data_IF_587762327344
#
_entry.id   IF_587762327344
#
_cell.length_a   1.000
_cell.length_b   1.000
_cell.length_c   1.000
_cell.angle_alpha   90.00
_cell.angle_beta   90.00
_cell.angle_gamma   90.00
#
_symmetry.space_group_name_H-M   'P 1'
#
loop_
_entity.id
_entity.type
_entity.pdbx_description
1 polymer ?
#
# COMPACT_ATOMS: atom_id res chain seq x y z
N UNK A 1 -10.06 17.35 -15.16
CA UNK A 1 -9.53 16.27 -15.93
C UNK A 1 -9.67 15.06 -15.23
N UNK A 2 -9.89 13.39 -15.96
CA UNK A 2 -9.81 12.62 -14.95
C UNK A 2 -8.48 11.96 -14.91
N UNK A 3 -8.14 12.05 -13.58
CA UNK A 3 -6.96 11.56 -13.56
C UNK A 3 -6.72 9.77 -12.81
N UNK A 4 -5.91 8.96 -13.71
CA UNK A 4 -5.76 7.38 -13.90
C UNK A 4 -4.92 7.29 -12.39
N UNK A 5 -5.55 6.34 -11.38
CA UNK A 5 -5.20 5.39 -10.88
C UNK A 5 -4.19 3.97 -11.12
N UNK A 6 -2.63 3.82 -10.97
CA UNK A 6 -2.58 2.64 -11.32
C UNK A 6 -2.43 2.20 -9.69
N UNK A 7 -3.08 0.88 -9.54
CA UNK A 7 -2.22 0.15 -8.07
C UNK A 7 -1.64 -1.12 -8.64
N UNK A 8 -0.36 -1.21 -8.28
CA UNK A 8 -0.10 -2.62 -8.04
C UNK A 8 -1.31 -4.17 -7.85
N UNK A 9 -2.34 -4.10 -8.13
CA UNK A 9 -3.27 -4.77 -8.17
C UNK A 9 -4.44 -4.76 -8.45
N UNK A 10 -5.20 -3.12 -9.29
CA UNK A 10 -5.61 -2.90 -10.05
C UNK A 10 -5.85 -1.55 -10.07
N UNK A 11 -6.30 -0.83 -11.31
CA UNK A 11 -6.90 0.38 -12.08
C UNK A 11 -8.21 1.00 -12.02
N UNK A 12 -8.26 1.96 -10.63
CA UNK A 12 -9.78 2.72 -10.58
C UNK A 12 -9.97 4.15 -11.15
N UNK A 13 -11.24 4.23 -11.47
CA UNK A 13 -11.61 5.31 -11.49
C UNK A 13 -13.10 5.94 -12.16
N UNK A 14 -13.34 6.66 -11.00
CA UNK A 14 -14.43 7.48 -10.45
C UNK A 14 -15.33 6.51 -9.47
N UNK A 15 -14.85 7.05 -8.08
CA UNK A 15 -15.46 7.24 -6.34
C UNK A 15 -15.34 6.10 -6.40
N UNK A 16 -14.97 6.26 -4.90
CA UNK A 16 -14.98 4.66 -3.79
C UNK A 16 -13.88 3.72 -4.21
N UNK A 17 -12.79 3.31 -3.58
CA UNK A 17 -11.92 2.37 -3.91
C UNK A 17 -12.84 1.38 -3.16
N UNK A 18 -12.52 0.08 -4.46
CA UNK A 18 -13.47 -1.46 -3.06
C UNK A 18 -12.27 -2.03 -2.30
N UNK A 19 -13.11 -2.97 -2.06
CA UNK A 19 -12.62 -3.95 -1.19
C UNK A 19 -11.12 -4.54 -1.81
N UNK A 20 -9.94 -4.77 -1.07
CA UNK A 20 -9.22 -5.67 -1.91
C UNK A 20 -8.46 -6.74 -1.04
N UNK A 21 -8.91 -8.07 -1.22
CA UNK A 21 -8.22 -8.73 -0.14
C UNK A 21 -7.80 -10.17 -0.94
N UNK A 22 -8.37 -10.59 -1.97
CA UNK A 22 -8.48 -11.76 -2.36
C UNK A 22 -8.15 -12.28 -3.64
N UNK A 23 -7.27 -13.34 -4.02
CA UNK A 23 -6.71 -13.72 -5.00
C UNK A 23 -8.33 -14.04 -6.67
N UNK A 24 -9.53 -14.11 -5.72
CA UNK A 24 -10.95 -14.15 -6.58
C UNK A 24 -11.30 -12.72 -6.43
N UNK A 25 -10.81 -11.57 -6.21
CA UNK A 25 -11.12 -10.48 -6.34
C UNK A 25 -10.42 -9.50 -7.38
N UNK A 26 -9.38 -10.27 -8.26
CA UNK A 26 -8.75 -9.76 -9.20
C UNK A 26 -9.84 -9.82 -10.26
N UNK A 27 -10.33 -10.71 -10.72
CA UNK A 27 -11.44 -10.86 -11.48
C UNK A 27 -12.61 -10.07 -11.46
N UNK A 28 -13.16 -10.04 -10.17
CA UNK A 28 -14.65 -9.24 -9.78
C UNK A 28 -14.44 -7.69 -9.91
N UNK A 29 -13.29 -7.20 -9.31
CA UNK A 29 -12.88 -5.62 -9.12
C UNK A 29 -12.87 -4.78 -10.40
N UNK A 30 -12.36 -5.23 -11.36
CA UNK A 30 -12.36 -4.53 -12.69
C UNK A 30 -14.13 -4.64 -12.93
N UNK A 31 -14.97 -5.84 -13.17
CA UNK A 31 -16.65 -6.09 -13.41
C UNK A 31 -17.23 -4.94 -12.48
N UNK A 32 -16.87 -4.57 -11.46
CA UNK A 32 -17.63 -3.86 -9.88
C UNK A 32 -17.62 -2.58 -10.68
N UNK A 33 -16.39 -1.85 -10.79
CA UNK A 33 -15.83 -0.52 -11.10
C UNK A 33 -16.48 -0.63 -12.47
N UNK A 34 -16.58 -1.33 -13.47
CA UNK A 34 -16.95 -1.07 -14.54
C UNK A 34 -18.96 -1.07 -14.86
N UNK A 35 -19.31 -1.95 -13.39
CA UNK A 35 -20.85 -2.03 -13.09
C UNK A 35 -21.21 -0.77 -12.45
N UNK A 36 -20.07 0.41 -11.83
CA UNK A 36 -20.73 1.16 -11.37
C UNK A 36 -19.91 2.44 -12.31
N UNK A 37 -19.82 2.32 -13.59
CA UNK A 37 -19.65 2.98 -14.62
C UNK A 37 -18.14 3.57 -14.67
N UNK A 38 -17.83 3.08 -14.23
CA UNK A 38 -15.92 3.73 -13.86
C UNK A 38 -14.98 2.52 -15.11
N UNK A 39 -13.52 2.93 -15.85
CA UNK A 39 -13.13 2.42 -16.47
C UNK A 39 -12.21 1.31 -15.45
N UNK A 40 -11.94 0.27 -15.42
CA UNK A 40 -10.91 -0.32 -15.43
C UNK A 40 -10.64 -1.53 -16.19
N UNK A 41 -9.20 -2.36 -15.72
CA UNK A 41 -8.49 -3.45 -16.20
C UNK A 41 -7.18 -3.80 -15.19
N UNK A 42 -7.29 -5.02 -14.85
CA UNK A 42 -6.09 -5.85 -14.25
C UNK A 42 -5.41 -6.22 -15.34
N UNK A 43 -4.37 -6.40 -14.64
CA UNK A 43 -2.91 -6.80 -15.63
C UNK A 43 -1.91 -7.20 -14.08
N UNK A 44 -1.26 -9.26 -14.32
CA UNK A 44 -0.53 -9.28 -13.50
C UNK A 44 1.29 -8.60 -13.73
N UNK A 45 1.43 -8.47 -12.37
CA UNK A 45 3.54 -8.27 -12.50
C UNK A 45 3.22 -8.55 -11.35
N UNK A 46 5.28 -9.00 -10.80
CA UNK A 46 5.94 -8.93 -10.12
C UNK A 46 6.05 -7.57 -9.92
N UNK A 47 5.93 -7.13 -8.43
CA UNK A 47 6.82 -5.82 -8.44
C UNK A 47 8.28 -5.88 -8.26
N UNK A 48 8.91 -7.09 -7.86
CA UNK A 48 10.21 -7.33 -7.69
C UNK A 48 10.94 -7.54 -8.94
N UNK A 49 10.45 -7.60 -9.97
CA UNK A 49 10.83 -7.70 -11.57
C UNK A 49 10.52 -6.38 -12.23
N UNK A 50 11.95 -5.76 -12.69
CA UNK A 50 12.22 -4.40 -13.40
C UNK A 50 11.22 -4.10 -14.65
N UNK A 51 11.23 -5.49 -14.90
CA UNK A 51 10.63 -5.51 -16.66
C UNK A 51 8.87 -5.56 -16.49
N UNK A 52 8.67 -6.30 -15.69
CA UNK A 52 7.51 -6.90 -15.59
C UNK A 52 6.55 -5.19 -14.72
N UNK A 53 7.38 -5.14 -14.33
CA UNK A 53 6.79 -3.03 -13.65
C UNK A 53 6.77 -2.38 -14.90
N UNK A 54 7.65 -2.00 -15.72
CA UNK A 54 7.39 -1.28 -16.70
C UNK A 54 6.45 -1.89 -18.09
N UNK A 55 6.26 -2.92 -18.01
CA UNK A 55 5.32 -3.52 -18.73
C UNK A 55 3.67 -3.28 -18.05
N UNK A 56 3.91 -3.32 -16.79
CA UNK A 56 2.55 -3.28 -15.81
C UNK A 56 2.05 -1.28 -16.57
N UNK A 57 2.77 -0.49 -16.51
CA UNK A 57 2.76 0.93 -16.61
C UNK A 57 2.69 1.43 -18.53
N UNK A 58 3.10 0.56 -19.06
CA UNK A 58 3.00 0.78 -20.80
C UNK A 58 1.48 0.07 -20.72
N UNK A 59 1.22 -1.13 -20.39
CA UNK A 59 -0.37 -1.47 -20.73
C UNK A 59 -1.02 -1.04 -20.00
N UNK A 60 -1.03 -0.18 -18.90
CA UNK A 60 -2.21 1.28 -18.03
C UNK A 60 -2.22 2.51 -18.88
N UNK A 61 -0.90 3.20 -19.71
CA UNK A 61 -0.97 3.61 -20.22
C UNK A 61 -1.66 3.47 -21.63
N UNK A 62 -1.28 2.57 -22.27
CA UNK A 62 -2.14 1.94 -23.79
C UNK A 62 -3.75 1.61 -23.67
N UNK A 63 -4.59 1.26 -22.46
CA UNK A 63 -5.47 1.37 -21.83
C UNK A 63 -6.06 2.55 -21.22
N UNK A 64 -5.11 3.70 -20.76
CA UNK A 64 -6.14 4.97 -19.91
C UNK A 64 -5.70 5.99 -20.86
N UNK A 65 -4.31 6.04 -20.73
CA UNK A 65 -3.45 7.15 -21.18
C UNK A 65 -2.29 7.30 -20.07
N UNK A 66 -2.19 8.34 -19.73
CA UNK A 66 -1.11 9.00 -19.11
C UNK A 66 -1.32 8.72 -17.71
N UNK A 67 -0.21 8.08 -16.94
CA UNK A 67 -0.48 8.14 -15.55
C UNK A 67 -0.44 9.19 -14.67
N UNK A 68 -1.26 9.60 -14.02
CA UNK A 68 -1.71 10.80 -12.99
C UNK A 68 -1.30 10.30 -11.37
N UNK A 69 -1.78 9.10 -11.00
CA UNK A 69 -1.68 8.33 -9.68
C UNK A 69 -0.84 7.17 -9.93
N UNK A 70 -0.02 6.71 -9.17
CA UNK A 70 0.36 5.68 -8.75
C UNK A 70 0.23 5.21 -7.43
N UNK A 71 -0.21 4.00 -7.20
CA UNK A 71 -0.28 3.24 -5.25
C UNK A 71 0.79 1.94 -5.39
N UNK A 72 1.89 2.03 -4.46
CA UNK A 72 1.98 1.03 -4.45
C UNK A 72 1.73 0.33 -3.09
N UNK A 73 0.71 -0.03 -3.38
CA UNK A 73 0.11 -1.31 -2.43
C UNK A 73 0.32 -2.49 -1.98
N UNK A 74 1.17 -3.29 -2.83
CA UNK A 74 1.52 -4.78 -2.91
C UNK A 74 2.53 -4.61 -1.44
N UNK A 75 2.50 -5.87 -0.81
CA UNK A 75 3.05 -6.56 -0.03
C UNK A 75 2.66 -7.19 0.86
N UNK A 76 3.87 -7.57 1.78
CA UNK A 76 3.61 -9.34 2.50
C UNK A 76 4.08 -9.40 3.49
N UNK A 77 3.69 -10.06 4.64
CA UNK A 77 4.17 -10.22 6.04
C UNK A 77 4.72 -11.80 6.08
N UNK A 78 5.73 -11.35 7.10
CA UNK A 78 6.06 -13.06 7.82
C UNK A 78 6.37 -12.23 9.25
N UNK A 79 5.65 -13.45 9.74
CA UNK A 79 6.03 -13.45 11.26
C UNK A 79 6.76 -14.91 12.08
N UNK A 80 7.86 -14.20 12.47
CA UNK A 80 8.92 -15.64 13.09
C UNK A 80 9.26 -15.25 14.36
N UNK A 81 10.08 -15.90 15.45
CA UNK A 81 10.84 -15.64 16.31
C UNK A 81 12.01 -15.38 15.89
N UNK A 82 13.04 -14.63 16.22
CA UNK A 82 14.50 -13.80 15.86
C UNK A 82 14.97 -14.87 15.41
N UNK A 83 15.47 -16.14 16.46
CA UNK A 83 16.15 -17.31 16.20
C UNK A 83 15.82 -18.01 14.89
N UNK A 84 14.71 -17.79 14.66
CA UNK A 84 13.92 -18.91 13.55
C UNK A 84 13.78 -17.84 12.25
N UNK A 85 13.87 -17.11 12.14
CA UNK A 85 14.02 -15.42 10.92
C UNK A 85 15.05 -15.68 9.89
N UNK A 86 14.90 -16.97 8.77
CA UNK A 86 16.01 -17.17 8.09
C UNK A 86 16.14 -15.66 6.90
N UNK A 87 17.71 -15.58 6.86
CA UNK A 87 17.95 -14.54 5.72
C UNK A 87 16.85 -14.73 4.25
N UNK A 88 16.66 -15.67 3.84
CA UNK A 88 16.03 -15.48 2.84
C UNK A 88 14.79 -14.81 3.02
N UNK A 89 13.76 -15.05 4.00
CA UNK A 89 12.44 -14.21 4.10
C UNK A 89 12.67 -12.91 4.46
N UNK A 90 13.98 -12.45 5.57
CA UNK A 90 14.46 -11.29 5.60
C UNK A 90 14.58 -10.78 4.22
N UNK A 91 15.25 -11.18 3.15
CA UNK A 91 15.42 -10.93 1.61
C UNK A 91 14.32 -10.36 1.15
N UNK A 92 13.12 -11.95 1.00
CA UNK A 92 12.12 -11.87 0.42
C UNK A 92 10.81 -10.58 1.09
N UNK A 93 11.14 -10.49 2.22
CA UNK A 93 10.02 -9.15 2.35
C UNK A 93 10.39 -7.60 2.03
N UNK A 94 11.87 -7.35 2.02
CA UNK A 94 12.44 -6.30 1.67
C UNK A 94 12.55 -5.97 0.42
N UNK A 95 12.52 -7.53 -0.15
CA UNK A 95 12.06 -7.27 -1.88
C UNK A 95 11.04 -6.89 -2.41
N UNK A 96 9.67 -7.42 -2.06
CA UNK A 96 8.25 -7.08 -2.29
C UNK A 96 8.44 -5.70 -1.59
N UNK A 97 8.56 -5.39 -0.41
CA UNK A 97 8.03 -4.08 0.79
C UNK A 97 8.60 -3.05 0.17
N UNK A 98 10.04 -3.00 0.26
CA UNK A 98 11.21 -1.97 0.18
C UNK A 98 11.11 -1.46 -1.94
N UNK A 99 12.01 -2.86 -2.49
CA UNK A 99 12.69 -2.85 -3.49
C UNK A 99 11.33 -2.41 -4.50
N UNK A 100 10.25 -3.18 -4.20
CA UNK A 100 9.55 -3.64 -5.52
C UNK A 100 8.61 -1.79 -5.50
N UNK A 101 8.12 -1.29 -3.99
CA UNK A 101 7.87 0.10 -3.63
C UNK A 101 8.46 1.45 -4.67
N UNK A 102 10.24 0.81 -4.74
CA UNK A 102 10.93 2.14 -5.08
C UNK A 102 11.20 1.70 -6.77
N UNK A 103 10.62 0.54 -7.36
CA UNK A 103 10.59 0.18 -8.85
C UNK A 103 9.72 0.40 -9.22
N UNK A 104 8.43 0.55 -8.69
CA UNK A 104 7.26 1.44 -9.01
C UNK A 104 6.92 2.55 -8.74
N UNK A 105 7.95 3.32 -7.75
CA UNK A 105 8.01 4.68 -7.90
C UNK A 105 9.22 4.75 -9.43
N UNK A 106 10.30 4.27 -9.29
CA UNK A 106 10.70 5.28 -9.85
C UNK A 106 10.00 5.21 -11.73
N UNK A 107 9.34 3.95 -11.81
CA UNK A 107 9.00 4.00 -13.40
C UNK A 107 7.61 5.12 -13.20
N UNK A 108 6.95 5.15 -12.21
CA UNK A 108 5.70 6.34 -12.43
C UNK A 108 6.76 7.58 -12.71
N UNK A 109 7.49 8.01 -11.74
CA UNK A 109 7.98 9.21 -11.60
C UNK A 109 8.43 9.63 -13.31
N UNK A 110 9.32 8.33 -13.96
CA UNK A 110 9.97 8.54 -15.57
C UNK A 110 8.46 8.44 -16.09
N UNK A 111 7.79 8.37 -16.12
CA UNK A 111 6.29 8.54 -16.88
C UNK A 111 5.67 9.86 -17.02
N UNK A 112 5.32 10.17 -15.74
CA UNK A 112 5.08 11.67 -14.84
C UNK A 112 6.19 12.63 -15.82
N UNK A 113 7.29 12.63 -15.49
CA UNK A 113 8.19 13.53 -16.64
C UNK A 113 7.92 13.65 -17.67
N UNK A 114 8.15 12.29 -18.41
CA UNK A 114 7.42 12.32 -19.89
C UNK A 114 6.40 13.05 -20.05
N UNK A 115 5.27 13.44 -19.33
CA UNK A 115 3.94 13.89 -19.86
C UNK A 115 4.42 15.73 -19.23
N UNK A 116 5.18 15.60 -17.90
CA UNK A 116 5.24 17.04 -17.77
C UNK A 116 3.80 17.25 -16.82
N UNK A 117 3.34 17.14 -16.69
CA UNK A 117 1.83 18.04 -15.96
C UNK A 117 1.54 17.20 -14.34
N UNK A 118 2.67 16.67 -13.42
CA UNK A 118 3.15 16.40 -12.40
C UNK A 118 2.64 14.99 -12.09
N UNK A 119 1.83 14.75 -10.83
CA UNK A 119 1.48 13.56 -10.32
C UNK A 119 1.39 13.12 -8.95
N UNK A 120 0.53 12.36 -8.72
CA UNK A 120 0.57 11.85 -6.92
C UNK A 120 1.42 10.28 -6.73
N UNK A 121 2.47 10.17 -6.09
CA UNK A 121 2.40 8.85 -5.50
C UNK A 121 2.04 8.59 -4.32
N UNK A 122 1.43 7.47 -4.19
CA UNK A 122 1.24 6.90 -2.64
C UNK A 122 1.51 5.12 -2.45
N UNK A 123 2.60 5.69 -1.33
CA UNK A 123 3.07 4.73 -0.84
C UNK A 123 2.49 3.83 0.16
N UNK A 124 2.48 2.47 0.24
CA UNK A 124 1.88 1.67 1.61
C UNK A 124 2.94 1.41 2.55
N UNK A 125 2.59 2.75 3.62
CA UNK A 125 4.08 1.69 4.92
C UNK A 125 2.91 0.91 5.91
N UNK A 126 2.96 1.40 6.70
CA UNK A 126 2.43 0.81 8.18
C UNK A 126 2.42 1.33 9.44
N UNK A 127 1.61 0.80 10.45
CA UNK A 127 1.79 1.00 11.79
C UNK A 127 3.38 0.62 12.64
N UNK A 128 3.63 -0.49 11.60
CA UNK A 128 5.08 -0.92 11.92
C UNK A 128 6.12 0.04 10.93
N UNK A 129 6.20 1.14 10.45
CA UNK A 129 6.83 2.27 10.23
C UNK A 129 6.98 3.32 11.05
N UNK A 130 6.14 3.54 11.94
CA UNK A 130 6.57 4.14 13.60
C UNK A 130 7.02 3.51 14.62
N UNK A 131 6.13 2.35 14.51
CA UNK A 131 6.46 1.79 15.81
C UNK A 131 7.00 0.16 15.37
N UNK A 132 7.97 -0.28 15.74
CA UNK A 132 8.48 -1.69 15.37
C UNK A 132 7.68 -3.11 16.66
N UNK A 133 7.84 -3.65 15.85
CA UNK A 133 6.86 -4.68 16.50
C UNK A 133 7.48 -6.38 16.76
N UNK A 134 7.15 -6.99 17.64
CA UNK A 134 7.70 -8.46 17.76
C UNK A 134 7.61 -9.42 17.28
N UNK A 135 8.73 -9.82 17.06
CA UNK A 135 8.61 -11.50 15.70
C UNK A 135 8.17 -10.65 14.29
N UNK A 136 8.42 -9.22 13.89
CA UNK A 136 8.44 -8.67 12.67
C UNK A 136 9.49 -7.89 12.16
N UNK A 137 11.05 -8.39 12.77
CA UNK A 137 11.79 -7.16 12.41
C UNK A 137 11.99 -6.40 11.17
N UNK A 138 12.11 -7.31 9.80
CA UNK A 138 12.23 -7.57 8.59
C UNK A 138 11.19 -6.69 7.91
N UNK A 139 9.66 -7.16 8.07
CA UNK A 139 8.57 -6.42 8.19
C UNK A 139 8.79 -5.29 8.51
N UNK A 140 9.22 -4.59 9.77
CA UNK A 140 9.19 -3.36 10.26
C UNK A 140 9.89 -2.78 9.70
N UNK A 141 11.51 -3.22 9.46
CA UNK A 141 12.59 -2.45 8.62
C UNK A 141 12.22 -2.00 6.97
N UNK A 142 11.39 -2.77 6.41
CA UNK A 142 11.06 -3.04 4.91
C UNK A 142 9.67 -1.37 5.29
N UNK A 143 8.82 -1.43 5.90
CA UNK A 143 7.87 -0.10 6.21
C UNK A 143 8.58 1.04 6.45
N UNK A 144 9.50 0.75 7.54
CA UNK A 144 10.31 2.25 7.55
C UNK A 144 11.25 2.52 6.47
N UNK A 145 11.98 1.58 5.39
CA UNK A 145 12.16 1.85 4.28
C UNK A 145 11.67 2.59 4.14
N UNK A 146 10.39 2.21 3.47
CA UNK A 146 8.83 3.05 2.47
C UNK A 146 9.16 4.16 2.93
N UNK A 147 9.02 4.72 4.38
CA UNK A 147 9.24 6.40 4.48
C UNK A 147 10.53 7.29 4.17
N UNK A 148 11.72 6.07 3.80
CA UNK A 148 12.81 6.27 3.33
C UNK A 148 12.67 7.05 2.34
N UNK A 149 12.17 6.46 1.07
CA UNK A 149 11.93 6.22 0.05
C UNK A 149 10.71 7.26 -0.31
N UNK A 150 9.95 7.29 0.62
CA UNK A 150 8.50 8.49 0.33
C UNK A 150 9.16 10.11 0.29
N UNK A 151 10.38 10.18 1.36
CA UNK A 151 10.41 11.18 2.13
C UNK A 151 11.86 11.79 0.98
N UNK A 152 12.59 10.82 0.77
CA UNK A 152 13.63 11.07 -0.72
C UNK A 152 13.30 11.16 -1.95
N UNK A 153 12.28 10.72 -2.62
CA UNK A 153 11.59 11.12 -3.61
C UNK A 153 10.68 12.21 -4.13
N UNK A 154 10.18 12.57 -2.50
CA UNK A 154 8.87 13.98 -2.63
C UNK A 154 10.06 15.01 -2.53
N UNK A 155 11.43 15.20 -2.09
CA UNK A 155 12.47 16.19 -1.91
C UNK A 155 12.88 16.45 -3.59
N UNK A 156 13.25 15.63 -4.35
CA UNK A 156 13.59 15.35 -5.78
C UNK A 156 12.32 16.30 -6.70
N UNK A 157 11.56 15.47 -6.32
CA UNK A 157 10.40 15.34 -7.59
C UNK A 157 9.35 16.80 -7.58
N UNK A 158 9.56 17.59 -6.20
CA UNK A 158 8.56 18.33 -5.80
C UNK A 158 8.25 19.39 -6.89
N UNK A 159 9.38 20.11 -7.23
CA UNK A 159 9.50 21.25 -8.40
C UNK A 159 8.85 20.73 -9.56
N UNK A 160 8.74 19.33 -9.99
CA UNK A 160 8.42 18.82 -11.11
C UNK A 160 6.52 18.76 -11.08
N UNK A 161 5.85 19.34 -10.12
CA UNK A 161 4.68 19.43 -9.67
C UNK A 161 4.09 17.63 -9.38
N UNK A 162 5.26 17.08 -9.01
CA UNK A 162 5.21 15.37 -8.31
C UNK A 162 4.71 15.22 -6.57
N UNK A 163 3.60 14.66 -6.03
CA UNK A 163 3.83 14.78 -4.66
C UNK A 163 4.33 13.14 -4.60
N UNK A 164 5.35 13.04 -3.22
CA UNK A 164 5.20 11.53 -3.04
C UNK A 164 4.72 11.63 -1.17
N UNK A 165 3.77 10.49 -1.08
CA UNK A 165 3.43 10.27 0.12
C UNK A 165 2.70 8.57 0.84
N UNK A 166 3.16 8.75 1.68
CA UNK A 166 2.48 7.08 2.47
C UNK A 166 1.89 7.42 2.99
N UNK A 167 1.05 6.28 3.27
CA UNK A 167 -0.15 5.97 4.68
C UNK A 167 -0.06 4.83 5.53
N UNK A 168 -0.17 4.90 6.82
CA UNK A 168 -0.09 3.82 7.47
C UNK A 168 -1.03 3.24 8.10
N UNK A 169 -1.59 2.16 7.78
CA UNK A 169 -2.71 1.41 8.35
C UNK A 169 -2.76 1.50 9.67
N UNK A 170 -3.72 0.83 10.86
CA UNK A 170 -3.89 0.13 11.93
C UNK A 170 -4.17 -1.27 11.58
N UNK A 171 -4.49 -1.64 12.76
CA UNK A 171 -5.41 -3.03 12.47
C UNK A 171 -6.57 -3.14 11.49
N UNK A 172 -6.34 -3.53 9.93
CA UNK A 172 -7.47 -3.50 8.69
C UNK A 172 -8.04 -4.86 8.84
N UNK A 173 -9.12 -5.21 8.59
CA UNK A 173 -10.50 -6.78 8.60
C UNK A 173 -9.67 -7.05 6.82
N UNK A 174 -9.14 -7.96 6.86
CA UNK A 174 -8.58 -7.92 5.46
C UNK A 174 -8.19 -9.57 5.43
N UNK A 175 -7.83 -10.05 4.55
CA UNK A 175 -6.96 -11.64 4.58
C UNK A 175 -5.76 -12.12 5.18
N UNK A 176 -5.33 -10.62 5.12
CA UNK A 176 -3.76 -10.43 5.88
C UNK A 176 -4.32 -10.70 7.65
N UNK A 177 -5.21 -10.07 7.56
CA UNK A 177 -5.74 -10.51 9.50
C UNK A 177 -6.02 -11.62 9.74
N UNK A 178 -6.37 -12.73 9.33
CA UNK A 178 -6.58 -13.96 10.24
C UNK A 178 -5.68 -14.46 9.91
N UNK A 179 -4.47 -14.74 8.75
CA UNK A 179 -3.01 -15.42 8.91
C UNK A 179 -2.02 -14.29 9.87
N UNK A 180 -2.21 -13.18 10.50
CA UNK A 180 -1.69 -12.45 11.52
C UNK A 180 -2.16 -12.86 13.22
N UNK A 181 -3.15 -12.71 12.90
CA UNK A 181 -4.49 -13.52 14.20
C UNK A 181 -4.15 -14.79 14.91
N UNK A 182 -4.04 -15.71 13.80
CA UNK A 182 -3.37 -17.20 14.21
C UNK A 182 -1.39 -17.68 14.45
N UNK A 183 -0.62 -16.81 13.33
CA UNK A 183 0.46 -16.67 14.07
C UNK A 183 0.94 -15.61 15.16
N UNK A 184 0.35 -15.06 15.46
CA UNK A 184 1.00 -14.14 16.57
C UNK A 184 0.12 -15.02 17.87
N UNK A 185 -1.00 -15.10 17.57
CA UNK A 185 -1.70 -15.92 18.12
C UNK A 185 -1.05 -17.59 19.25
N UNK A 186 -0.50 -18.40 18.06
CA UNK A 186 0.30 -19.23 18.59
C UNK A 186 1.73 -19.13 19.24
N UNK A 187 2.22 -17.56 18.85
CA UNK A 187 3.96 -17.16 19.47
C UNK A 187 3.63 -16.21 20.63
N UNK A 188 2.23 -15.91 21.46
CA UNK A 188 2.46 -15.21 22.26
C UNK A 188 1.22 -15.47 23.66
N UNK A 189 0.60 -16.93 22.92
CA UNK A 189 -0.14 -18.11 24.18
C UNK A 189 -0.72 -18.79 23.66
N UNK A 190 -1.69 -19.35 23.93
CA UNK A 190 -2.81 -20.29 23.58
C UNK A 190 -4.35 -19.35 23.40
N UNK A 191 -3.86 -18.08 22.30
CA UNK A 191 -4.90 -17.42 22.02
C UNK A 191 -5.78 -18.63 20.70
N UNK A 192 -7.47 -18.85 21.04
CA UNK A 192 -7.87 -19.63 20.02
C UNK A 192 -8.19 -18.54 18.26
N UNK A 193 -8.45 -18.88 17.80
CA UNK A 193 -8.73 -18.15 16.57
C UNK A 193 -9.95 -16.72 16.67
N UNK A 194 -9.38 -15.52 16.28
CA UNK A 194 -9.78 -14.56 16.41
C UNK A 194 -9.91 -13.87 18.08
N UNK A 195 -9.67 -14.75 19.16
CA UNK A 195 -9.20 -13.42 20.58
C UNK A 195 -7.92 -12.88 20.34
N UNK A 196 -6.94 -13.26 19.88
CA UNK A 196 -5.65 -12.19 19.71
C UNK A 196 -6.30 -10.82 19.08
N UNK A 197 -6.96 -10.90 18.14
CA UNK A 197 -7.12 -9.51 17.08
C UNK A 197 -7.82 -8.75 18.06
N UNK A 198 -9.30 -9.35 18.17
CA UNK A 198 -10.55 -8.84 19.14
C UNK A 198 -9.64 -8.48 20.28
N UNK A 199 -8.62 -8.57 21.18
CA UNK A 199 -7.93 -8.18 22.05
C UNK A 199 -6.82 -6.97 21.63
N UNK A 200 -6.48 -6.67 20.62
CA UNK A 200 -5.83 -5.84 19.99
C UNK A 200 -6.73 -4.80 19.53
N UNK A 201 -7.74 -5.16 18.91
CA UNK A 201 -8.96 -3.78 18.68
C UNK A 201 -9.51 -3.11 19.98
N UNK A 202 -9.54 -4.08 20.81
CA UNK A 202 -10.37 -3.73 22.02
C UNK A 202 -9.00 -2.44 22.58
N UNK A 203 -7.68 -2.13 22.49
CA UNK A 203 -6.66 -1.63 22.74
C UNK A 203 -6.52 0.06 22.19
N UNK A 204 -7.68 -0.10 20.44
CA UNK A 204 -7.91 1.20 19.39
C UNK A 204 -8.27 2.26 20.10
N UNK A 205 -8.08 3.31 20.15
CA UNK A 205 -9.03 4.46 21.19
C UNK A 205 -10.31 4.76 20.13
N UNK A 206 -10.29 4.40 18.71
CA UNK A 206 -11.71 4.41 18.12
C UNK A 206 -12.44 2.89 18.80
N UNK A 207 -12.09 2.21 19.31
CA UNK A 207 -12.74 0.46 19.51
C UNK A 207 -13.22 -0.13 18.38
N UNK A 208 -12.47 0.04 17.55
CA UNK A 208 -12.85 -0.81 16.53
C UNK A 208 -11.44 -1.13 15.32
N UNK A 209 -11.71 -2.35 14.71
CA UNK A 209 -11.05 -2.60 13.52
C UNK A 209 -11.28 -1.16 12.28
N UNK A 210 -10.19 -0.97 11.40
CA UNK A 210 -10.37 -0.35 10.58
C UNK A 210 -11.03 -1.24 9.54
N UNK A 211 -11.19 -0.38 8.09
CA UNK A 211 -11.58 -1.22 6.94
C UNK A 211 -11.24 -0.65 5.39
N UNK A 212 -11.21 -1.67 5.09
CA UNK A 212 -11.12 -0.88 3.20
C UNK A 212 -11.47 0.19 3.34
N UNK A 213 -12.37 0.87 3.23
CA UNK A 213 -13.22 1.96 3.29
C UNK A 213 -12.33 3.37 3.70
N UNK A 214 -11.98 2.82 5.25
CA UNK A 214 -11.32 4.37 5.86
C UNK A 214 -9.79 3.90 5.31
N UNK A 215 -9.40 3.35 4.95
CA UNK A 215 -8.24 3.18 4.04
C UNK A 215 -8.30 4.20 2.91
N UNK A 216 -9.65 3.65 2.06
CA UNK A 216 -9.85 4.08 0.92
C UNK A 216 -10.26 5.91 0.88
N UNK A 217 -10.64 6.22 1.86
CA UNK A 217 -10.91 7.31 2.20
C UNK A 217 -9.65 8.73 2.01
N UNK A 218 -8.50 8.43 2.82
CA UNK A 218 -7.65 8.62 2.75
C UNK A 218 -6.62 8.61 1.83
N UNK A 219 -6.23 7.74 0.87
CA UNK A 219 -5.92 7.37 -0.43
C UNK A 219 -6.40 8.27 -1.19
N UNK A 220 -7.75 8.14 -1.50
CA UNK A 220 -8.72 8.87 -2.40
C UNK A 220 -8.22 10.62 -2.07
N UNK A 221 -8.45 10.76 -0.97
CA UNK A 221 -7.75 12.68 -0.56
C UNK A 221 -6.71 12.94 -1.20
N UNK A 222 -5.24 12.22 -0.68
CA UNK A 222 -3.95 12.02 -1.29
C UNK A 222 -3.67 12.25 -3.15
N UNK A 223 -5.01 11.15 -3.87
CA UNK A 223 -4.96 11.69 -5.16
C UNK A 223 -5.16 12.12 -5.53
N UNK A 224 -6.25 13.54 -4.72
CA UNK A 224 -7.22 14.56 -5.07
C UNK A 224 -5.77 15.90 -5.10
N UNK A 225 -6.86 17.13 -5.63
CA UNK A 225 -6.01 18.02 -5.65
C UNK A 225 -6.42 18.67 -4.43
N UNK A 226 -6.97 18.39 -3.57
CA UNK A 226 -7.25 18.78 -2.01
C UNK A 226 -5.23 18.51 -1.66
N UNK A 227 -4.82 17.53 -1.66
CA UNK A 227 -3.87 17.56 -0.93
C UNK A 227 -2.56 17.72 -2.13
N UNK A 228 -2.70 18.51 -2.93
CA UNK A 228 -1.77 19.56 -3.86
C UNK A 228 -0.34 20.19 -3.20
N UNK A 229 -0.83 20.36 -1.41
CA UNK A 229 0.37 20.92 -1.14
C UNK A 229 1.07 19.58 -0.03
N UNK A 230 0.61 18.67 -0.18
CA UNK A 230 1.55 17.51 0.54
C UNK A 230 1.91 16.77 0.24
N UNK A 231 3.47 16.47 0.61
CA UNK A 231 4.56 15.94 0.14
C UNK A 231 5.10 15.65 0.91
N UNK A 232 6.28 14.53 0.66
CA UNK A 232 6.52 13.79 2.31
C UNK A 232 6.85 13.29 3.10
N UNK A 233 4.96 12.97 3.18
CA UNK A 233 4.50 12.83 4.56
C UNK A 233 3.85 11.62 4.36
N UNK A 234 4.09 10.72 5.91
CA UNK A 234 3.76 9.99 5.73
C UNK A 234 2.28 10.03 7.16
N UNK A 235 1.13 9.50 6.88
CA UNK A 235 -0.32 9.54 7.07
C UNK A 235 -0.67 8.39 7.82
N UNK A 236 -0.72 8.32 9.48
CA UNK A 236 -1.90 7.36 10.08
C UNK A 236 -3.30 7.42 9.43
N UNK A 237 -3.70 5.91 9.62
CA UNK A 237 -4.92 5.34 9.41
C UNK A 237 -5.75 4.21 10.18
N UNK A 238 -5.45 4.93 11.71
CA UNK A 238 -4.70 3.76 12.24
C UNK A 238 -5.96 3.83 13.45
N UNK A 239 -7.22 4.51 13.32
CA UNK A 239 -8.28 4.57 14.97
C UNK A 239 -7.43 4.82 16.12
N UNK A 240 -6.52 5.97 15.97
CA UNK A 240 -5.59 5.87 16.96
C UNK A 240 -4.22 5.44 17.53
N UNK A 241 -4.03 3.83 17.30
CA UNK A 241 -3.47 3.03 17.35
C UNK A 241 -2.13 3.76 17.66
N UNK A 242 -1.17 4.65 16.77
CA UNK A 242 0.01 5.43 16.88
C UNK A 242 -0.28 6.95 16.33
N UNK A 243 0.29 7.29 17.11
CA UNK A 243 0.13 8.67 16.79
C UNK A 243 2.02 9.47 16.83
N UNK A 244 1.68 10.26 15.56
CA UNK A 244 3.27 10.72 15.26
C UNK A 244 2.84 11.83 14.39
#
# INVERSE_FOLDING_TARGET
MPAFIASCGCVSFNGRPSRLTSPDDRASTPAMIRAAGGKAASFVADVTDKAQVAALYEATEREFGAVDVSIQNAGVITIAKVEDLTAEEWRKVLEVNTTGVFLCCQEAIRRMRGHGRGGRLINTASGQARQGFIFTPHYAASKFGVVGITQSLAKEVAKEGITVNAFCPGIIETDMWAYNDEAWGKLLGDYKPGELMAEWVRNIPMARAGSGEDVAGLVTFLASDDAAYITGQTINVDGGLIMS
#
